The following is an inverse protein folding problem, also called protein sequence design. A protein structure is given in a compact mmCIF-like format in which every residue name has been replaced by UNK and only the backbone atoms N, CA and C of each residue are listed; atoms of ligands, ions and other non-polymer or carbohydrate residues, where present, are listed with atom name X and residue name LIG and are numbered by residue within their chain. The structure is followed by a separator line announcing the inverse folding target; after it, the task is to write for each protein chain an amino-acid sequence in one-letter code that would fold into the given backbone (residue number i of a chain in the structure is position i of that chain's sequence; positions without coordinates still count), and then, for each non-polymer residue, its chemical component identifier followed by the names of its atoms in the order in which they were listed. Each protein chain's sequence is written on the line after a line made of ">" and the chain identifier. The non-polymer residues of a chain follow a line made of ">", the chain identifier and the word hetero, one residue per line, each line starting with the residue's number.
data_IF_795552902248
#
_entry.id   IF_795552902248
#
_cell.length_a   1.000
_cell.length_b   1.000
_cell.length_c   1.000
_cell.angle_alpha   90.00
_cell.angle_beta   90.00
_cell.angle_gamma   90.00
#
_symmetry.space_group_name_H-M   'P 1'
#
loop_
_entity.id
_entity.type
_entity.pdbx_description
1 polymer ?
#
# COMPACT_ATOMS: atom_id res chain seq x y z
N UNK A 1 -18.75 4.99 16.40
CA UNK A 1 -17.14 4.08 16.30
C UNK A 1 -17.25 4.53 14.54
N UNK A 2 -16.20 5.09 14.05
CA UNK A 2 -16.26 5.25 12.96
C UNK A 2 -15.21 6.07 12.41
N UNK A 3 -13.85 6.10 12.90
CA UNK A 3 -12.91 6.47 13.07
C UNK A 3 -11.86 5.78 11.88
N UNK A 4 -11.33 6.24 10.93
CA UNK A 4 -10.51 5.32 9.73
C UNK A 4 -11.13 4.05 8.66
N UNK A 5 -11.74 4.55 7.59
CA UNK A 5 -11.78 3.68 6.81
C UNK A 5 -12.02 4.34 5.17
N UNK A 6 -11.19 5.75 5.37
CA UNK A 6 -10.91 6.21 3.77
C UNK A 6 -9.83 5.50 2.89
N UNK A 7 -8.83 4.70 3.82
CA UNK A 7 -7.72 4.06 3.53
C UNK A 7 -7.26 2.61 3.50
N UNK A 8 -8.43 2.11 3.90
CA UNK A 8 -7.93 0.33 3.96
C UNK A 8 -8.91 -0.26 3.35
N UNK A 9 -9.94 0.19 2.53
CA UNK A 9 -10.89 -0.46 1.54
C UNK A 9 -9.77 -0.52 -0.08
N UNK A 10 -9.27 1.00 -0.32
CA UNK A 10 -8.45 0.58 -1.33
C UNK A 10 -7.56 -0.73 -1.09
N UNK A 11 -6.27 -0.40 0.19
CA UNK A 11 -5.76 -1.66 0.32
C UNK A 11 -6.03 -2.80 0.13
N UNK A 12 -7.41 -3.16 0.85
CA UNK A 12 -8.17 -4.77 0.82
C UNK A 12 -8.67 -4.81 -1.03
N UNK A 13 -9.13 -4.04 -1.30
CA UNK A 13 -9.59 -4.17 -2.92
C UNK A 13 -8.30 -4.64 -3.86
N UNK A 14 -7.04 -4.68 -3.37
CA UNK A 14 -5.78 -4.89 -4.39
C UNK A 14 -4.95 -5.98 -3.60
N UNK A 15 -4.90 -5.96 -2.29
CA UNK A 15 -4.62 -7.66 -1.59
C UNK A 15 -5.99 -8.37 -1.62
N UNK A 16 -5.84 -9.09 -3.17
CA UNK A 16 -6.54 -10.33 -3.44
C UNK A 16 -6.62 -11.69 -2.80
N UNK A 17 -5.21 -11.93 -2.63
CA UNK A 17 -4.83 -12.52 -1.76
C UNK A 17 -5.16 -13.01 -0.06
N UNK A 18 -5.58 -11.43 0.65
CA UNK A 18 -5.70 -10.95 1.88
C UNK A 18 -4.81 -11.85 2.49
N UNK A 19 -3.46 -11.26 2.38
CA UNK A 19 -2.23 -12.12 3.06
C UNK A 19 -1.34 -10.51 3.65
N UNK A 20 -2.32 -10.06 3.72
CA UNK A 20 -1.86 -8.27 4.59
C UNK A 20 -0.47 -7.36 4.32
N UNK A 21 -0.71 -7.81 2.93
CA UNK A 21 0.48 -7.48 1.74
C UNK A 21 -0.34 -7.06 0.39
N UNK A 22 0.60 -6.08 -0.09
CA UNK A 22 0.48 -6.32 -2.01
C UNK A 22 1.28 -7.07 -3.00
N UNK A 23 1.63 -7.77 -3.19
CA UNK A 23 2.60 -8.19 -4.11
C UNK A 23 2.78 -7.15 -5.36
N UNK A 24 4.00 -7.75 -5.73
CA UNK A 24 4.22 -6.74 -7.28
C UNK A 24 2.82 -6.98 -8.60
N UNK A 25 2.68 -8.55 -8.08
CA UNK A 25 1.29 -9.11 -9.25
C UNK A 25 0.35 -8.36 -9.03
N UNK A 26 -0.36 -8.40 -8.03
CA UNK A 26 -1.60 -7.38 -7.54
C UNK A 26 -1.47 -6.32 -7.64
N UNK A 27 -0.55 -5.40 -7.40
CA UNK A 27 -0.01 -4.38 -7.89
C UNK A 27 -0.39 -3.63 -9.47
N UNK A 28 0.24 -4.69 -9.76
CA UNK A 28 0.58 -4.94 -11.23
C UNK A 28 -1.36 -4.91 -11.96
N UNK A 29 -1.99 -6.15 -11.43
CA UNK A 29 -3.71 -6.32 -11.02
C UNK A 29 -4.42 -5.16 -11.45
N UNK A 30 -3.98 -3.98 -10.19
CA UNK A 30 -4.50 -2.73 -10.01
C UNK A 30 -4.61 -1.61 -10.88
N UNK A 31 -3.34 -1.27 -11.27
CA UNK A 31 -2.67 -0.68 -12.18
C UNK A 31 -1.53 0.30 -11.34
N UNK A 32 -1.10 0.01 -9.93
CA UNK A 32 -0.31 0.55 -9.52
C UNK A 32 1.02 -0.22 -10.12
N UNK A 33 1.37 -1.01 -10.81
CA UNK A 33 2.73 -1.20 -10.84
C UNK A 33 3.93 -0.59 -11.20
N UNK A 34 3.74 0.60 -11.79
CA UNK A 34 4.48 1.67 -11.93
C UNK A 34 5.13 2.57 -10.75
N UNK A 35 3.68 2.32 -9.68
CA UNK A 35 4.02 2.96 -8.45
C UNK A 35 4.07 2.12 -7.32
N UNK A 36 4.24 0.83 -7.71
CA UNK A 36 4.81 0.11 -6.74
C UNK A 36 6.25 0.09 -6.00
N UNK A 37 6.94 0.33 -7.32
CA UNK A 37 8.50 0.66 -6.31
C UNK A 37 8.63 2.05 -5.76
N UNK A 38 7.76 2.74 -5.98
CA UNK A 38 7.69 3.93 -5.17
C UNK A 38 6.80 3.84 -3.49
N UNK A 39 6.01 3.22 -3.40
CA UNK A 39 5.07 2.48 -2.20
C UNK A 39 6.15 1.21 -1.42
N UNK A 40 6.95 0.40 -2.19
CA UNK A 40 8.18 -0.13 -1.51
C UNK A 40 9.24 0.62 -1.09
N UNK A 41 9.10 0.68 0.25
CA UNK A 41 10.11 1.49 0.63
C UNK A 41 11.25 0.79 1.31
N UNK A 42 10.90 -0.62 1.96
CA UNK A 42 12.19 -1.27 2.34
C UNK A 42 12.38 -2.29 0.81
N UNK A 43 12.39 -2.03 -0.15
CA UNK A 43 12.58 -3.00 -1.02
C UNK A 43 11.96 -4.66 -1.13
N UNK A 44 11.82 -5.07 0.06
CA UNK A 44 11.02 -6.61 0.03
C UNK A 44 10.16 -6.80 -0.93
N UNK A 45 9.83 -6.19 -2.13
CA UNK A 45 9.25 -6.79 -3.32
C UNK A 45 7.84 -6.60 -2.71
N UNK A 46 7.00 -6.66 -1.71
CA UNK A 46 5.86 -6.33 -1.21
C UNK A 46 5.33 -4.84 -0.55
N UNK A 47 4.18 -4.53 -0.90
CA UNK A 47 4.01 -3.09 0.14
C UNK A 47 2.64 -4.00 1.23
N UNK A 48 3.71 -3.40 2.58
CA UNK A 48 2.94 -3.77 3.77
C UNK A 48 1.79 -3.05 3.69
N UNK A 49 0.76 -3.33 4.43
CA UNK A 49 -0.47 -1.81 4.76
C UNK A 49 0.12 -0.71 5.52
N UNK A 50 1.39 -0.31 6.14
CA UNK A 50 2.15 0.50 6.76
C UNK A 50 2.47 1.53 5.63
N UNK A 51 3.39 0.59 4.94
CA UNK A 51 4.02 1.85 3.66
C UNK A 51 2.79 2.19 2.48
N UNK A 52 1.70 0.90 2.30
CA UNK A 52 0.14 1.78 1.83
C UNK A 52 -0.15 2.88 2.58
N UNK A 53 0.05 2.95 3.63
CA UNK A 53 -0.83 4.14 4.53
C UNK A 53 0.39 5.07 5.14
N UNK A 54 1.60 4.97 4.03
CA UNK A 54 2.53 6.13 4.81
C UNK A 54 2.60 6.61 3.30
N UNK A 55 2.38 5.96 2.08
CA UNK A 55 2.46 6.36 0.75
C UNK A 55 1.19 7.22 0.41
N UNK A 56 0.38 7.03 1.26
CA UNK A 56 -1.06 7.47 0.95
C UNK A 56 -0.67 9.04 2.02
N UNK A 57 -0.19 8.80 3.11
CA UNK A 57 0.33 10.10 3.77
C UNK A 57 1.26 10.63 3.54
N UNK A 58 1.86 10.54 2.52
CA UNK A 58 3.32 11.32 2.12
C UNK A 58 3.05 12.76 1.35
N UNK A 59 2.00 13.68 1.99
CA UNK A 59 1.96 14.58 1.60
C UNK A 59 2.56 15.24 3.30
N UNK A 60 2.99 14.67 3.77
CA UNK A 60 4.16 14.58 5.44
C UNK A 60 5.00 14.51 5.19
N UNK A 61 6.32 14.82 5.36
CA UNK A 61 7.56 14.45 5.43
C UNK A 61 8.10 13.34 6.20
N UNK A 62 8.69 12.64 5.79
CA UNK A 62 9.23 11.25 7.11
C UNK A 62 9.60 11.37 8.22
N UNK A 63 9.55 10.63 9.51
CA UNK A 63 10.34 11.12 10.56
C UNK A 63 11.60 9.98 10.54
N UNK A 64 12.62 10.28 11.31
CA UNK A 64 13.64 9.70 11.51
C UNK A 64 14.26 8.19 11.69
#
# INVERSE_FOLDING_TARGET
>A
MSDQALTGDDFARIDTDHDGRISAAEAANAGLGSRFKALDMDGDGYISSAEFHAGMRADKPTPP
#
